data_IF_004787831605
#
_entry.id   IF_004787831605
#
_cell.length_a   1.000
_cell.length_b   1.000
_cell.length_c   1.000
_cell.angle_alpha   90.00
_cell.angle_beta   90.00
_cell.angle_gamma   90.00
#
_symmetry.space_group_name_H-M   'P 1'
#
loop_
_entity.id
_entity.type
_entity.pdbx_description
1 polymer ?
#
# COMPACT_ATOMS: atom_id res chain seq x y z
N UNK A 1 -16.99 18.19 12.83
CA UNK A 1 -17.72 17.14 11.73
C UNK A 1 -17.40 16.57 10.64
N UNK A 2 -16.55 17.91 9.45
CA UNK A 2 -16.44 17.61 8.89
C UNK A 2 -14.95 16.79 8.82
N UNK A 3 -13.98 17.39 9.29
CA UNK A 3 -12.63 16.39 9.71
C UNK A 3 -12.57 15.04 9.84
N UNK A 4 -13.34 14.64 10.78
CA UNK A 4 -13.72 12.85 10.54
C UNK A 4 -14.30 12.34 9.41
N UNK A 5 -15.05 13.07 8.31
CA UNK A 5 -15.01 12.45 7.48
C UNK A 5 -14.21 12.35 6.51
N UNK A 6 -13.47 13.34 6.02
CA UNK A 6 -12.37 14.23 5.33
C UNK A 6 -11.24 12.85 5.54
N UNK A 7 -10.92 12.95 7.27
CA UNK A 7 -9.78 11.85 7.67
C UNK A 7 -10.39 10.19 7.20
N UNK A 8 -11.81 10.02 7.09
CA UNK A 8 -11.99 8.80 7.04
C UNK A 8 -11.91 8.33 5.41
N UNK A 9 -12.35 9.38 4.80
CA UNK A 9 -11.65 9.52 3.25
C UNK A 9 -10.61 9.31 2.67
N UNK A 10 -9.46 9.63 3.62
CA UNK A 10 -8.03 9.44 3.43
C UNK A 10 -7.97 8.14 3.60
N UNK A 11 -8.67 7.73 4.61
CA UNK A 11 -7.87 5.85 5.02
C UNK A 11 -8.61 5.20 3.73
N UNK A 12 -9.40 5.47 3.41
CA UNK A 12 -10.17 4.54 1.96
C UNK A 12 -10.01 4.92 0.88
N UNK A 13 -9.00 6.40 0.56
CA UNK A 13 -8.36 6.40 -0.79
C UNK A 13 -6.57 5.64 -0.21
N UNK A 14 -6.50 5.64 0.99
CA UNK A 14 -5.14 4.71 1.06
C UNK A 14 -5.25 3.03 0.89
N UNK A 15 -6.30 2.97 1.29
CA UNK A 15 -6.57 1.18 1.21
C UNK A 15 -6.82 0.67 -0.14
N UNK A 16 -7.60 1.55 -0.90
CA UNK A 16 -7.81 1.49 -2.06
C UNK A 16 -6.76 1.26 -3.31
N UNK A 17 -6.02 2.05 -2.90
CA UNK A 17 -4.44 2.56 -3.28
C UNK A 17 -3.97 1.33 -3.34
N UNK A 18 -3.82 0.88 -2.06
CA UNK A 18 -3.31 -0.95 -1.57
C UNK A 18 -3.93 -1.79 -2.57
N UNK A 19 -4.77 -1.65 -2.30
CA UNK A 19 -5.96 -2.81 -3.09
C UNK A 19 -5.60 -3.13 -4.78
N UNK A 20 -4.97 -1.99 -5.61
CA UNK A 20 -4.74 -1.64 -6.89
C UNK A 20 -2.79 -2.46 -6.78
N UNK A 21 -2.40 -2.13 -6.13
CA UNK A 21 -0.74 -2.75 -5.90
C UNK A 21 -1.20 -4.02 -5.78
N UNK A 22 -1.74 -4.83 -4.95
CA UNK A 22 -2.20 -6.14 -4.66
C UNK A 22 -2.42 -6.93 -5.55
N UNK A 23 -3.37 -5.98 -6.64
CA UNK A 23 -3.99 -6.55 -7.62
C UNK A 23 -3.00 -6.49 -9.12
N UNK A 24 -2.16 -5.73 -8.70
CA UNK A 24 -0.60 -5.88 -9.96
C UNK A 24 -0.12 -6.68 -9.30
N UNK A 25 0.05 -6.93 -7.99
CA UNK A 25 1.36 -8.57 -7.14
C UNK A 25 0.59 -9.40 -7.45
N UNK A 26 -1.15 -10.05 -7.78
CA UNK A 26 -1.93 -10.89 -8.13
C UNK A 26 -1.72 -11.36 -9.58
N UNK A 27 -1.94 -10.44 -10.87
CA UNK A 27 -1.32 -10.36 -12.12
C UNK A 27 0.00 -10.97 -12.25
N UNK A 28 0.85 -10.32 -11.65
CA UNK A 28 2.21 -10.62 -11.63
C UNK A 28 2.82 -11.82 -11.56
N UNK A 29 2.08 -12.90 -10.63
CA UNK A 29 2.28 -14.22 -9.85
C UNK A 29 1.20 -15.18 -11.15
N UNK A 30 0.77 -14.80 -11.43
CA UNK A 30 -0.49 -15.36 -12.44
C UNK A 30 0.00 -15.66 -13.93
N UNK A 31 0.89 -14.21 -14.14
CA UNK A 31 1.74 -14.26 -15.75
C UNK A 31 3.02 -15.12 -15.45
N UNK A 32 3.92 -14.94 -14.25
CA UNK A 32 4.38 -15.71 -13.75
C UNK A 32 4.15 -17.36 -13.88
N UNK A 33 3.23 -17.84 -13.21
CA UNK A 33 3.18 -19.06 -13.75
C UNK A 33 2.68 -19.74 -15.03
N UNK A 34 1.89 -18.76 -15.66
CA UNK A 34 1.64 -18.92 -16.98
C UNK A 34 2.45 -19.12 -17.34
N UNK A 35 3.60 -18.50 -17.98
CA UNK A 35 5.15 -18.69 -18.49
C UNK A 35 5.83 -19.71 -17.98
N UNK A 36 5.73 -20.20 -16.19
CA UNK A 36 6.61 -20.73 -15.64
C UNK A 36 7.05 -22.03 -16.52
N UNK A 37 6.03 -22.74 -17.52
CA UNK A 37 6.42 -24.10 -18.37
C UNK A 37 7.62 -23.91 -19.26
N UNK A 38 7.82 -22.64 -19.93
CA UNK A 38 8.85 -22.15 -21.30
C UNK A 38 10.16 -22.46 -20.60
N UNK A 39 10.76 -23.15 -21.38
CA UNK A 39 12.59 -23.80 -21.32
C UNK A 39 13.22 -22.56 -21.82
N UNK A 40 12.83 -21.74 -22.13
CA UNK A 40 13.42 -20.29 -23.27
C UNK A 40 13.54 -18.98 -22.49
N UNK A 41 14.12 -18.58 -22.82
CA UNK A 41 14.27 -17.08 -21.66
C UNK A 41 13.20 -16.31 -22.04
N UNK A 42 12.49 -16.25 -22.86
CA UNK A 42 10.64 -15.90 -22.86
C UNK A 42 10.48 -15.83 -21.52
N UNK A 43 10.32 -17.38 -20.40
CA UNK A 43 10.10 -17.53 -19.69
C UNK A 43 10.73 -15.90 -18.13
N UNK A 44 11.05 -15.40 -18.43
CA UNK A 44 11.50 -14.46 -17.37
C UNK A 44 11.28 -12.82 -17.91
N UNK A 45 11.76 -13.19 -19.34
CA UNK A 45 11.55 -11.82 -20.16
C UNK A 45 10.47 -11.59 -20.47
N UNK A 46 9.40 -12.20 -20.53
CA UNK A 46 7.92 -11.47 -21.01
C UNK A 46 7.36 -11.56 -20.19
N UNK A 47 6.92 -11.81 -18.59
CA UNK A 47 6.55 -11.26 -17.68
C UNK A 47 7.48 -9.97 -16.80
N UNK A 48 8.43 -9.91 -16.85
CA UNK A 48 9.01 -8.43 -17.05
C UNK A 48 8.54 -7.38 -17.97
N UNK A 49 8.98 -7.67 -19.17
CA UNK A 49 8.26 -6.81 -20.41
C UNK A 49 6.92 -6.08 -20.14
N UNK A 50 5.62 -7.25 -20.35
CA UNK A 50 4.79 -7.13 -19.61
C UNK A 50 4.07 -5.47 -19.08
N UNK A 51 4.97 -5.27 -18.19
CA UNK A 51 5.09 -4.02 -17.27
C UNK A 51 5.34 -2.84 -17.52
N UNK A 52 5.51 -2.80 -18.74
CA UNK A 52 6.16 -1.40 -19.48
C UNK A 52 4.36 -1.24 -19.92
N UNK A 53 3.83 -2.04 -20.34
CA UNK A 53 2.32 -1.59 -20.85
C UNK A 53 1.84 -0.23 -19.81
N UNK A 54 1.70 -1.06 -18.49
CA UNK A 54 1.53 0.16 -17.22
C UNK A 54 1.97 0.98 -16.92
N UNK A 55 3.57 1.28 -17.26
CA UNK A 55 4.69 2.45 -17.33
C UNK A 55 4.24 3.42 -18.75
N UNK A 56 4.01 2.98 -19.82
CA UNK A 56 3.36 3.12 -21.07
C UNK A 56 1.99 4.49 -20.44
N UNK A 57 0.98 3.87 -20.18
CA UNK A 57 -0.13 4.21 -19.68
C UNK A 57 -0.09 5.50 -18.24
N UNK A 58 0.75 5.09 -17.69
CA UNK A 58 0.98 6.07 -16.51
C UNK A 58 2.09 7.55 -17.79
N UNK A 59 2.50 6.73 -18.21
CA UNK A 59 3.26 8.31 -18.54
C UNK A 59 2.56 8.90 -19.92
N UNK A 60 1.22 8.13 -20.51
CA UNK A 60 0.45 8.97 -21.46
C UNK A 60 -0.71 9.96 -20.09
N UNK A 61 -0.45 9.52 -19.08
CA UNK A 61 -1.70 9.76 -18.57
C UNK A 61 -1.61 11.21 -17.70
N UNK A 62 -0.07 11.06 -17.15
CA UNK A 62 0.45 12.62 -16.41
C UNK A 62 0.45 13.37 -16.99
N UNK A 63 0.48 14.12 -18.45
CA UNK A 63 0.11 15.33 -18.83
C UNK A 63 -1.31 15.46 -19.06
N UNK A 64 -1.92 14.85 -18.38
CA UNK A 64 -3.60 15.25 -18.76
C UNK A 64 -4.29 15.34 -17.58
N UNK A 65 -3.58 14.59 -16.15
CA UNK A 65 -4.05 15.25 -15.24
C UNK A 65 -3.85 16.33 -14.74
N UNK A 66 -5.11 16.99 -13.87
CA UNK A 66 -5.00 18.54 -13.37
C UNK A 66 -3.92 18.49 -12.21
N UNK A 67 -2.97 19.65 -12.01
CA UNK A 67 -1.80 19.85 -10.72
C UNK A 67 -2.75 19.87 -9.82
N UNK A 68 -2.12 18.92 -8.50
CA UNK A 68 -3.00 19.63 -7.32
C UNK A 68 -3.66 21.00 -6.68
N UNK A 69 -4.31 20.87 -6.32
CA UNK A 69 -4.87 22.45 -5.68
C UNK A 69 -4.24 22.70 -4.71
N UNK A 70 -3.52 22.02 -3.71
CA UNK A 70 -2.84 22.14 -2.72
C UNK A 70 -1.60 23.19 -3.60
N UNK A 71 -1.03 22.08 -4.49
CA UNK A 71 -0.05 22.52 -5.16
C UNK A 71 0.04 23.81 -5.97
N UNK A 72 -0.71 24.42 -6.52
CA UNK A 72 -1.89 25.59 -7.20
C UNK A 72 -1.36 26.90 -6.72
N UNK A 73 -1.97 26.45 -4.90
CA UNK A 73 -2.32 27.53 -3.97
C UNK A 73 -1.00 27.68 -3.12
N UNK A 74 0.26 26.88 -3.00
CA UNK A 74 1.61 26.99 -2.33
C UNK A 74 2.30 27.97 -3.88
N UNK A 75 1.94 27.88 -4.81
CA UNK A 75 2.28 28.35 -6.06
C UNK A 75 1.69 29.99 -6.21
N UNK A 76 0.41 30.66 -5.42
CA UNK A 76 -0.35 31.78 -5.42
C UNK A 76 -1.04 31.72 -6.83
N UNK A 77 -1.43 30.21 -7.37
CA UNK A 77 -2.24 30.22 -8.69
C UNK A 77 -3.51 29.96 -8.01
N UNK A 78 -4.26 31.31 -7.51
CA UNK A 78 -5.29 30.80 -6.62
C UNK A 78 -6.73 30.40 -7.51
N UNK A 79 -7.02 31.30 -9.49
CA UNK A 79 -8.02 30.55 -9.74
C UNK A 79 -7.80 29.50 -10.64
N UNK A 80 -6.87 28.92 -11.03
CA UNK A 80 -6.65 27.60 -11.12
C UNK A 80 -6.58 26.50 -10.35
N UNK A 81 -6.45 26.64 -8.92
CA UNK A 81 -6.82 25.66 -8.07
C UNK A 81 -8.17 26.03 -7.95
N UNK A 82 -9.09 27.00 -7.94
CA UNK A 82 -10.75 27.37 -8.34
C UNK A 82 -10.85 26.06 -9.15
N UNK A 83 -11.10 26.58 -9.85
CA UNK A 83 -10.99 25.86 -11.49
C UNK A 83 -11.05 24.29 -11.35
N UNK A 84 -9.68 23.97 -10.60
CA UNK A 84 -9.21 22.36 -10.34
C UNK A 84 -10.14 21.80 -8.84
N UNK A 85 -10.51 22.49 -8.29
CA UNK A 85 -11.45 22.23 -7.33
C UNK A 85 -13.14 21.96 -8.10
N UNK A 86 -13.78 23.28 -8.74
CA UNK A 86 -14.79 22.83 -9.27
C UNK A 86 -15.01 21.71 -10.01
N UNK A 87 -13.66 20.80 -10.80
CA UNK A 87 -13.38 20.11 -11.20
C UNK A 87 -14.01 18.24 -10.53
N UNK A 88 -13.62 18.72 -9.27
CA UNK A 88 -13.89 17.75 -7.82
C UNK A 88 -14.56 17.34 -7.32
N UNK A 89 -15.43 18.67 -7.25
CA UNK A 89 -16.35 18.76 -6.24
C UNK A 89 -17.81 19.90 -6.88
N UNK A 90 -19.22 19.55 -6.79
CA UNK A 90 -19.62 20.18 -7.61
C UNK A 90 -20.42 21.05 -6.05
N UNK A 91 -20.34 21.04 -4.97
CA UNK A 91 -20.74 21.72 -3.50
C UNK A 91 -19.66 22.65 -3.17
N UNK A 92 -19.88 23.77 -2.56
CA UNK A 92 -19.09 24.35 -1.06
C UNK A 92 -17.80 24.27 -1.37
N UNK A 93 -17.36 24.62 -2.87
CA UNK A 93 -16.19 25.16 -3.21
C UNK A 93 -14.97 26.13 -2.70
N UNK A 94 -16.04 27.58 -2.19
CA UNK A 94 -14.81 28.62 -1.80
C UNK A 94 -14.80 27.94 -0.20
N UNK A 95 -15.60 27.54 0.26
CA UNK A 95 -15.33 27.07 1.38
C UNK A 95 -14.44 26.25 1.87
N UNK A 96 -14.21 25.54 0.93
CA UNK A 96 -12.87 23.92 0.53
C UNK A 96 -11.91 24.74 0.48
N UNK A 97 -11.70 25.59 -0.61
CA UNK A 97 -10.55 26.77 -1.34
C UNK A 97 -10.16 27.47 0.05
N UNK A 98 -10.87 27.90 0.97
CA UNK A 98 -10.56 28.64 2.45
C UNK A 98 -10.15 27.92 2.95
N UNK A 99 -10.50 26.88 3.54
CA UNK A 99 -9.53 25.43 4.57
C UNK A 99 -8.33 25.53 3.54
N UNK A 100 -8.24 24.99 2.38
CA UNK A 100 -7.30 24.73 1.77
C UNK A 100 -5.85 25.69 1.78
N UNK A 101 -6.35 27.22 1.20
CA UNK A 101 -5.26 27.81 1.77
C UNK A 101 -4.84 28.26 3.04
N UNK A 102 -6.06 28.33 4.22
CA UNK A 102 -5.47 28.35 5.24
C UNK A 102 -4.51 27.64 5.49
N UNK A 103 -4.93 26.16 5.36
CA UNK A 103 -3.76 25.04 5.79
C UNK A 103 -2.49 25.64 4.97
N UNK A 104 -2.16 25.30 3.81
CA UNK A 104 -1.20 26.03 3.14
C UNK A 104 -0.14 27.55 4.20
N UNK A 105 -1.08 28.37 3.85
CA UNK A 105 -0.45 29.45 4.62
C UNK A 105 0.56 29.04 6.18
N UNK A 106 -0.50 28.04 6.61
CA UNK A 106 -0.08 27.37 7.90
C UNK A 106 1.47 26.87 7.93
N UNK A 107 1.04 25.87 7.12
CA UNK A 107 3.03 25.13 6.64
C UNK A 107 3.59 25.88 5.97
N UNK A 108 2.93 27.18 5.23
CA UNK A 108 4.35 27.76 5.15
C UNK A 108 5.11 29.11 5.92
N UNK A 109 3.98 29.02 6.77
CA UNK A 109 4.69 30.03 8.20
C UNK A 109 5.16 29.52 8.43
N UNK A 110 5.03 28.39 9.43
CA UNK A 110 5.57 26.79 10.27
C UNK A 110 7.16 26.33 9.17
N UNK A 111 8.01 26.80 9.29
CA UNK A 111 9.69 26.27 8.97
C UNK A 111 10.14 25.08 9.07
N UNK A 112 9.22 24.19 8.66
CA UNK A 112 9.68 22.80 9.15
C UNK A 112 11.19 22.82 9.05
N UNK A 113 12.04 21.90 9.71
CA UNK A 113 13.19 22.16 9.74
C UNK A 113 13.50 20.78 10.06
N UNK A 114 14.07 19.66 8.84
CA UNK A 114 14.32 18.72 9.23
C UNK A 114 15.24 18.61 11.00
N UNK A 115 15.64 19.21 11.70
CA UNK A 115 16.42 19.38 13.04
C UNK A 115 15.12 19.11 14.11
N UNK A 116 13.91 19.74 13.47
CA UNK A 116 12.95 19.54 14.37
C UNK A 116 12.24 18.18 14.71
N UNK A 117 12.45 17.13 13.66
CA UNK A 117 12.15 15.58 14.01
C UNK A 117 13.23 14.66 15.01
N UNK A 118 14.07 15.87 14.90
CA UNK A 118 15.01 15.11 16.60
C UNK A 118 15.52 15.48 17.69
N UNK A 119 14.62 17.04 17.42
CA UNK A 119 15.01 17.58 18.71
C UNK A 119 13.80 17.49 19.69
N UNK A 120 12.79 16.50 19.36
CA UNK A 120 11.89 15.69 20.61
C UNK A 120 10.68 16.63 20.37
N UNK A 121 9.82 16.45 20.90
CA UNK A 121 8.16 16.90 21.15
C UNK A 121 7.33 16.20 20.05
N UNK A 122 6.18 17.39 19.55
CA UNK A 122 5.12 16.30 18.71
C UNK A 122 5.66 15.47 17.83
N UNK A 123 6.08 16.53 16.60
CA UNK A 123 6.62 15.89 15.70
C UNK A 123 7.49 14.91 15.63
N UNK A 124 8.73 14.73 16.43
CA UNK A 124 9.86 13.89 16.96
C UNK A 124 8.82 12.30 17.13
N UNK A 125 8.21 12.85 17.99
CA UNK A 125 6.95 11.48 18.67
C UNK A 125 6.41 10.51 17.09
N UNK A 126 5.76 12.00 16.22
CA UNK A 126 4.93 11.12 15.00
C UNK A 126 5.88 10.84 14.13
N UNK A 127 7.11 10.98 14.07
CA UNK A 127 8.27 10.40 13.24
C UNK A 127 8.06 9.11 13.81
N UNK A 128 8.68 9.00 14.89
CA UNK A 128 9.25 8.11 15.27
C UNK A 128 7.93 6.35 15.66
N UNK A 129 7.11 7.49 15.67
CA UNK A 129 5.52 6.22 15.63
C UNK A 129 5.42 5.81 13.97
N UNK A 130 5.85 6.46 13.42
CA UNK A 130 5.72 6.04 11.81
C UNK A 130 6.90 5.04 11.44
N UNK A 131 8.00 5.38 11.79
CA UNK A 131 9.40 4.10 12.04
C UNK A 131 8.87 2.85 12.44
N UNK A 132 8.69 3.19 13.42
CA UNK A 132 8.10 1.49 14.07
C UNK A 132 7.73 0.90 13.62
N UNK A 133 6.29 1.81 13.37
CA UNK A 133 5.51 1.00 11.94
C UNK A 133 6.13 0.32 11.40
N UNK A 134 6.57 0.90 10.36
CA UNK A 134 7.39 0.68 9.44
C UNK A 134 8.22 -0.55 9.53
N UNK A 135 8.82 -0.59 10.37
CA UNK A 135 9.97 -1.54 10.71
C UNK A 135 9.17 -2.65 11.87
N UNK A 136 8.03 -2.60 11.98
CA UNK A 136 7.32 -4.00 12.53
C UNK A 136 6.62 -4.13 11.40
N UNK A 137 6.21 -3.70 9.76
CA UNK A 137 5.70 -4.16 8.98
C UNK A 137 6.49 -5.20 8.03
N UNK A 138 8.42 -4.39 7.92
CA UNK A 138 9.25 -5.45 7.38
C UNK A 138 9.20 -6.85 7.96
N UNK A 139 9.14 -6.60 9.51
CA UNK A 139 9.86 -7.75 10.64
C UNK A 139 8.96 -8.43 10.79
N UNK A 140 7.30 -8.19 10.26
CA UNK A 140 6.59 -9.09 9.68
C UNK A 140 6.98 -10.65 8.25
N UNK A 141 7.75 -10.35 8.23
CA UNK A 141 8.61 -11.56 6.81
C UNK A 141 7.51 -11.29 5.77
N UNK A 142 6.93 -10.05 5.60
CA UNK A 142 5.61 -9.96 4.52
C UNK A 142 6.01 -10.18 2.68
N UNK A 143 7.73 -9.24 2.79
CA UNK A 143 8.22 -9.36 1.63
C UNK A 143 9.34 -10.90 1.57
N UNK A 144 9.42 -12.05 2.17
CA UNK A 144 9.81 -13.51 2.35
C UNK A 144 8.46 -14.26 1.73
N UNK A 145 7.73 -14.17 2.58
CA UNK A 145 6.70 -14.89 1.69
C UNK A 145 6.26 -14.09 0.65
N UNK A 146 5.71 -12.74 0.37
CA UNK A 146 5.54 -12.26 -1.27
C UNK A 146 6.41 -13.17 -2.60
N UNK A 147 7.94 -12.91 -2.04
CA UNK A 147 8.45 -13.48 -2.97
C UNK A 147 9.47 -14.89 -3.39
N UNK A 148 9.26 -15.65 -2.12
CA UNK A 148 10.16 -16.77 -1.71
C UNK A 148 9.16 -17.83 -0.96
N UNK A 149 7.65 -18.01 -0.87
CA UNK A 149 6.72 -18.44 -0.57
C UNK A 149 6.78 -19.98 -2.04
N UNK A 150 7.14 -19.72 -3.07
CA UNK A 150 7.11 -21.06 -4.46
C UNK A 150 8.67 -21.83 -3.59
N UNK A 151 9.52 -21.20 -3.51
CA UNK A 151 11.07 -21.51 -2.89
C UNK A 151 10.80 -22.62 -1.59
N UNK A 152 9.95 -21.51 -0.92
CA UNK A 152 9.78 -22.52 0.60
C UNK A 152 8.64 -23.73 0.79
N UNK A 153 7.95 -23.46 -0.12
CA UNK A 153 6.80 -24.72 -0.36
C UNK A 153 7.58 -25.61 -1.13
N UNK A 154 8.70 -25.67 -1.96
CA UNK A 154 9.30 -26.61 -2.63
C UNK A 154 10.25 -27.22 -1.67
N UNK A 155 11.39 -26.15 -1.14
CA UNK A 155 12.38 -27.02 -0.32
C UNK A 155 11.73 -27.63 1.02
N UNK A 156 11.02 -26.96 1.71
CA UNK A 156 10.75 -27.21 3.18
C UNK A 156 9.71 -27.91 3.30
N UNK A 157 8.57 -28.22 2.50
CA UNK A 157 7.57 -28.57 2.02
C UNK A 157 7.67 -29.83 1.32
N UNK A 158 8.48 -29.86 0.12
CA UNK A 158 8.54 -30.80 -0.76
C UNK A 158 7.71 -30.94 -1.42
N UNK A 159 7.12 -29.91 -2.00
CA UNK A 159 6.13 -29.45 -3.52
C UNK A 159 6.39 -30.19 -4.55
N UNK A 160 6.18 -30.29 -5.23
CA UNK A 160 6.78 -30.02 -6.67
C UNK A 160 6.83 -28.08 -7.24
N UNK A 161 7.31 -27.73 -8.10
CA UNK A 161 7.63 -26.73 -8.07
C UNK A 161 6.79 -26.01 -8.90
N UNK A 162 5.85 -27.07 -10.01
CA UNK A 162 4.67 -26.33 -11.21
C UNK A 162 3.34 -26.43 -9.41
N UNK A 163 3.29 -27.48 -8.39
CA UNK A 163 1.97 -26.93 -7.52
C UNK A 163 2.33 -25.81 -6.68
N UNK A 164 3.99 -25.73 -6.08
CA UNK A 164 4.18 -24.55 -4.56
C UNK A 164 4.13 -23.34 -5.77
N UNK A 165 3.77 -22.99 -7.10
CA UNK A 165 3.95 -22.12 -8.03
C UNK A 165 2.50 -21.63 -8.33
N UNK A 166 1.44 -22.96 -8.12
CA UNK A 166 -0.24 -22.75 -8.49
C UNK A 166 -0.60 -22.17 -6.66
N UNK A 167 0.18 -22.73 -5.44
CA UNK A 167 -0.20 -22.25 -4.41
C UNK A 167 -0.02 -20.71 -4.02
N UNK A 168 1.08 -20.51 -4.50
CA UNK A 168 1.68 -18.91 -4.06
C UNK A 168 0.89 -18.00 -5.25
N UNK A 169 0.49 -18.23 -6.22
CA UNK A 169 -0.20 -17.24 -6.95
C UNK A 169 -1.70 -17.42 -6.75
N UNK A 170 -2.27 -18.69 -6.49
CA UNK A 170 -3.84 -18.65 -5.22
C UNK A 170 -3.49 -17.84 -3.56
N UNK A 171 -2.37 -18.06 -3.13
CA UNK A 171 -2.26 -17.13 -2.08
C UNK A 171 -2.25 -15.69 -2.10
N UNK A 172 -1.68 -15.29 -3.03
CA UNK A 172 -1.76 -13.78 -3.81
C UNK A 172 -3.28 -13.15 -4.02
N UNK A 173 -4.25 -14.14 -4.52
CA UNK A 173 -5.84 -13.83 -4.79
C UNK A 173 -6.02 -13.71 -3.13
N UNK A 174 -5.80 -14.24 -1.64
CA UNK A 174 -5.77 -14.26 -0.63
C UNK A 174 -5.96 -13.06 -0.05
N UNK A 175 -4.43 -12.61 -0.22
CA UNK A 175 -4.32 -11.07 -0.07
C UNK A 175 -4.90 -9.98 -0.80
N UNK A 176 -5.16 -10.32 -1.89
CA UNK A 176 -6.35 -9.15 -2.48
C UNK A 176 -7.88 -9.29 -1.79
N UNK A 177 -8.21 -10.38 -1.68
CA UNK A 177 -9.50 -10.49 -1.26
C UNK A 177 -9.20 -10.05 0.41
N UNK A 178 -8.48 -10.26 1.12
CA UNK A 178 -8.12 -9.78 2.36
C UNK A 178 -7.81 -8.16 2.73
N UNK A 179 -7.12 -7.79 1.55
CA UNK A 179 -6.75 -6.30 1.91
C UNK A 179 -7.81 -5.26 1.31
N UNK A 180 -8.77 -6.67 0.47
CA UNK A 180 -10.01 -5.51 -0.38
C UNK A 180 -11.22 -5.81 1.10
N UNK A 181 -11.27 -6.75 2.16
CA UNK A 181 -11.93 -6.74 3.29
C UNK A 181 -11.82 -5.56 3.52
N UNK A 182 -10.30 -5.23 4.14
CA UNK A 182 -9.70 -4.29 5.27
C UNK A 182 -11.04 -2.65 4.81
N UNK A 183 -11.01 -2.40 3.71
CA UNK A 183 -12.22 -1.18 3.35
C UNK A 183 -13.33 -1.27 4.21
N UNK A 184 -13.87 -2.49 4.74
CA UNK A 184 -15.04 -2.18 5.01
C UNK A 184 -14.77 -2.15 6.76
N UNK A 185 -13.93 -2.97 7.40
CA UNK A 185 -13.85 -2.49 9.02
C UNK A 185 -12.31 -0.79 9.29
N UNK A 186 -11.87 -0.45 8.11
CA UNK A 186 -11.09 0.45 8.67
C UNK A 186 -11.86 1.43 9.10
N UNK A 187 -13.19 1.78 8.75
CA UNK A 187 -13.56 3.37 9.07
C UNK A 187 -14.50 2.24 10.50
N UNK A 188 -14.81 1.53 10.38
CA UNK A 188 -15.84 0.69 11.87
C UNK A 188 -15.40 0.30 13.07
N UNK A 189 -13.75 -0.53 12.83
CA UNK A 189 -13.34 -0.75 13.88
C UNK A 189 -12.49 0.50 14.70
N UNK A 190 -11.72 1.16 13.28
CA UNK A 190 -10.48 2.43 13.87
C UNK A 190 -9.33 1.34 13.52
N UNK A 191 -8.13 2.76 13.21
CA UNK A 191 -6.83 2.20 12.87
C UNK A 191 -6.37 1.54 14.17
N UNK A 192 -6.25 1.67 15.38
CA UNK A 192 -5.25 1.43 16.23
C UNK A 192 -5.60 -0.19 16.52
N UNK A 193 -6.57 -0.47 17.02
CA UNK A 193 -7.17 -1.75 17.70
C UNK A 193 -6.98 -2.83 15.87
N UNK A 194 -7.66 -2.70 15.05
CA UNK A 194 -7.32 -2.96 13.78
C UNK A 194 -5.72 -3.50 13.76
N UNK A 195 -4.76 -2.85 14.20
CA UNK A 195 -3.74 -3.21 13.95
C UNK A 195 -2.93 -3.81 15.22
N UNK A 196 -3.39 -3.65 16.20
CA UNK A 196 -3.02 -4.75 17.37
C UNK A 196 -4.07 -6.45 16.89
N UNK A 197 -5.31 -6.31 16.91
CA UNK A 197 -6.02 -7.62 16.78
C UNK A 197 -4.90 -8.58 15.36
N UNK A 198 -4.93 -7.67 14.20
CA UNK A 198 -3.79 -8.24 13.27
C UNK A 198 -2.51 -8.34 13.69
N UNK A 199 -1.77 -7.53 14.10
CA UNK A 199 -0.37 -8.16 14.36
C UNK A 199 -0.55 -9.40 16.11
N UNK A 200 -1.78 -9.60 16.33
CA UNK A 200 -1.82 -10.88 17.55
C UNK A 200 -2.13 -12.08 16.64
N UNK A 201 -3.26 -11.73 16.02
CA UNK A 201 -3.36 -12.87 14.67
C UNK A 201 -2.10 -13.53 13.42
N UNK A 202 -1.39 -12.49 13.37
CA UNK A 202 -0.08 -12.71 12.88
C UNK A 202 0.78 -13.59 13.82
N UNK A 203 1.12 -13.26 15.03
CA UNK A 203 2.27 -13.68 16.15
C UNK A 203 1.21 -15.05 16.26
N UNK A 204 0.26 -15.85 16.66
CA UNK A 204 -0.28 -16.55 16.38
C UNK A 204 -0.18 -17.64 14.97
N UNK A 205 -0.21 -17.10 14.55
CA UNK A 205 -0.44 -17.93 12.75
C UNK A 205 1.19 -18.04 12.83
N UNK A 206 2.67 -17.82 12.48
CA UNK A 206 3.67 -18.15 12.97
C UNK A 206 4.00 -18.58 14.06
N UNK A 207 3.33 -18.62 15.23
CA UNK A 207 3.93 -19.39 16.57
C UNK A 207 3.43 -21.08 15.88
N UNK A 208 2.04 -21.17 14.98
CA UNK A 208 1.55 -22.49 14.60
C UNK A 208 2.13 -23.21 13.40
N UNK A 209 3.33 -22.19 12.64
CA UNK A 209 4.04 -22.52 11.79
C UNK A 209 5.33 -22.84 12.41
N UNK A 210 5.80 -22.33 13.02
CA UNK A 210 7.16 -22.55 13.89
C UNK A 210 6.93 -24.04 14.49
N UNK A 211 5.87 -24.33 15.29
CA UNK A 211 5.89 -25.89 15.84
C UNK A 211 5.37 -26.95 14.59
N UNK A 212 4.89 -26.64 13.89
CA UNK A 212 4.51 -27.63 12.75
C UNK A 212 5.60 -27.62 11.90
N UNK A 213 6.74 -26.77 11.58
CA UNK A 213 8.13 -26.93 10.69
C UNK A 213 8.72 -27.79 11.61
N UNK A 214 8.43 -27.39 13.57
CA UNK A 214 9.58 -28.16 14.54
C UNK A 214 9.20 -29.71 14.56
N UNK A 215 7.47 -29.83 14.14
CA UNK A 215 7.21 -31.38 14.77
C UNK A 215 7.57 -32.65 13.19
N UNK A 216 7.33 -31.94 12.19
CA UNK A 216 7.93 -32.30 10.68
C UNK A 216 9.61 -33.16 10.86
N UNK A 217 10.71 -31.61 11.46
CA UNK A 217 11.83 -32.03 11.28
C UNK A 217 12.59 -33.16 11.97
N UNK A 218 11.68 -33.19 13.73
CA UNK A 218 11.77 -34.00 14.40
C UNK A 218 11.40 -35.75 14.08
N UNK A 219 10.52 -35.43 13.36
CA UNK A 219 9.74 -36.91 12.57
C UNK A 219 10.85 -37.69 11.19
#
# INVERSE_FOLDING_TARGET
MVWGRLIAGIGQGVVQEMAVNVLGFVISNFVTLAFSGLSTEAQWRFPLGIQMIFVAIILTMVPLLPESPRWLLARKRDDEARRVLSLLNDHNIEDEFDEIRTSVKAEQAAAGSWSQLLRGGLPARRVLLGMALQTAQQLSGINVLAYYLPVVLHRSVGLTQYIARIVAAANSVSFFLTTSASLLFVDRVGRRPLLMYLAGGMAIAFLGVSIGVGVVCHA
#
